data_IF_784543282573
#
_entry.id   IF_784543282573
#
_cell.length_a   1.000
_cell.length_b   1.000
_cell.length_c   1.000
_cell.angle_alpha   90.00
_cell.angle_beta   90.00
_cell.angle_gamma   90.00
#
_symmetry.space_group_name_H-M   'P 1'
#
loop_
_entity.id
_entity.type
_entity.pdbx_description
1 polymer ?
#
# COMPACT_ATOMS: atom_id res chain seq x y z
N UNK A 1 23.16 -6.48 29.78
CA UNK A 1 22.36 -6.73 28.31
C UNK A 1 23.49 -6.77 27.33
N UNK A 2 23.08 -7.49 25.87
CA UNK A 2 23.95 -7.19 25.00
C UNK A 2 23.16 -7.00 23.98
N UNK A 3 23.77 -6.41 22.44
CA UNK A 3 23.02 -6.23 21.34
C UNK A 3 23.44 -7.61 20.35
N UNK A 4 22.69 -8.14 19.84
CA UNK A 4 23.05 -8.96 18.28
C UNK A 4 22.18 -8.46 17.22
N UNK A 5 22.88 -8.63 16.23
CA UNK A 5 22.20 -7.99 14.61
C UNK A 5 22.42 -9.68 14.15
N UNK A 6 20.98 -9.65 13.09
CA UNK A 6 20.87 -10.94 12.75
C UNK A 6 20.56 -10.38 11.16
N UNK A 7 21.56 -10.70 9.87
CA UNK A 7 21.52 -10.39 8.78
C UNK A 7 20.76 -12.08 7.88
N UNK A 8 20.16 -11.89 7.09
CA UNK A 8 19.68 -13.32 6.46
C UNK A 8 19.02 -12.39 4.89
N UNK A 9 20.04 -12.95 4.26
CA UNK A 9 19.72 -13.25 2.84
C UNK A 9 18.42 -14.34 2.35
N UNK A 10 17.97 -13.67 0.85
CA UNK A 10 17.37 -14.54 0.65
C UNK A 10 18.06 -15.51 -0.41
N UNK A 11 17.37 -17.07 -0.06
CA UNK A 11 18.22 -18.43 -1.05
C UNK A 11 17.99 -18.18 -2.84
N UNK A 12 17.26 -17.12 -3.03
CA UNK A 12 17.04 -16.97 -4.44
C UNK A 12 18.01 -16.25 -4.84
N UNK A 13 18.85 -17.02 -5.88
CA UNK A 13 19.98 -16.00 -6.66
C UNK A 13 19.37 -14.61 -7.46
N UNK A 14 18.51 -14.83 -7.77
CA UNK A 14 17.73 -13.41 -8.25
C UNK A 14 17.20 -12.62 -7.52
N UNK A 15 17.09 -12.56 -6.22
CA UNK A 15 16.05 -12.05 -5.59
C UNK A 15 17.05 -11.07 -4.63
N UNK A 16 18.54 -11.23 -4.06
CA UNK A 16 19.23 -10.07 -3.66
C UNK A 16 18.92 -9.66 -2.29
N UNK A 17 17.72 -9.48 -2.03
CA UNK A 17 17.26 -9.33 -1.03
C UNK A 17 17.96 -9.33 1.00
N UNK A 18 17.79 -9.20 1.41
CA UNK A 18 18.44 -9.12 2.82
C UNK A 18 17.43 -8.56 3.90
N UNK A 19 17.48 -9.47 4.94
CA UNK A 19 17.12 -9.42 6.32
C UNK A 19 17.85 -8.45 7.54
N UNK A 20 17.56 -8.04 7.86
CA UNK A 20 18.60 -7.22 8.94
C UNK A 20 17.38 -7.29 10.31
N UNK A 21 17.79 -7.84 11.47
CA UNK A 21 17.16 -7.86 12.42
C UNK A 21 18.23 -7.00 13.42
N UNK A 22 17.83 -6.73 14.79
CA UNK A 22 18.48 -5.94 15.56
C UNK A 22 17.91 -6.47 16.99
N UNK A 23 18.12 -6.69 17.91
CA UNK A 23 17.75 -7.55 18.67
C UNK A 23 18.63 -7.40 20.10
N UNK A 24 17.71 -6.83 21.54
CA UNK A 24 18.48 -6.54 23.08
C UNK A 24 18.26 -8.17 23.70
N UNK A 25 19.29 -8.62 24.15
CA UNK A 25 18.73 -9.91 24.57
C UNK A 25 19.78 -9.68 25.95
N UNK A 26 19.06 -10.46 27.20
CA UNK A 26 19.95 -10.23 28.17
C UNK A 26 21.34 -11.16 28.18
N UNK A 27 22.72 -10.68 28.96
CA UNK A 27 23.65 -11.35 29.03
C UNK A 27 24.31 -11.03 30.76
N UNK A 28 24.80 -12.23 30.63
CA UNK A 28 25.14 -12.38 32.20
C UNK A 28 26.92 -12.83 32.01
N UNK A 29 27.70 -12.18 32.79
CA UNK A 29 28.77 -12.29 32.68
C UNK A 29 29.36 -13.73 33.56
N UNK A 30 30.30 -14.48 32.43
CA UNK A 30 30.89 -16.05 33.03
C UNK A 30 31.79 -15.86 33.61
N UNK A 31 32.65 -17.27 34.48
CA UNK A 31 33.57 -17.02 35.05
C UNK A 31 35.04 -16.57 34.70
N UNK A 32 34.93 -16.76 33.25
CA UNK A 32 36.05 -15.79 32.51
C UNK A 32 36.25 -14.47 32.07
N UNK A 33 35.39 -14.10 32.44
CA UNK A 33 34.98 -12.81 31.53
C UNK A 33 34.63 -12.41 30.45
N UNK A 34 34.03 -13.68 30.09
CA UNK A 34 33.16 -13.77 28.84
C UNK A 34 31.83 -13.90 29.09
N UNK A 35 30.87 -13.10 28.41
CA UNK A 35 29.56 -13.03 28.42
C UNK A 35 28.67 -14.10 27.64
N UNK A 36 28.01 -15.11 28.76
CA UNK A 36 27.26 -15.35 28.06
C UNK A 36 25.52 -15.44 28.36
N UNK A 37 25.27 -15.29 26.62
CA UNK A 37 23.84 -14.68 25.97
C UNK A 37 22.75 -15.47 26.68
N UNK A 38 21.89 -15.54 27.36
CA UNK A 38 20.80 -16.16 27.81
C UNK A 38 19.68 -16.13 26.27
N UNK A 39 19.10 -16.77 25.87
CA UNK A 39 18.02 -16.52 24.49
C UNK A 39 16.63 -15.55 25.11
N UNK A 40 17.04 -14.82 26.07
CA UNK A 40 15.57 -13.66 26.52
C UNK A 40 15.93 -12.42 25.38
N UNK A 41 15.10 -12.36 24.62
CA UNK A 41 15.24 -11.20 23.73
C UNK A 41 13.91 -10.25 24.58
N UNK A 42 14.93 -9.04 24.87
CA UNK A 42 13.69 -8.11 25.77
C UNK A 42 12.84 -7.10 24.67
N UNK A 43 13.70 -7.10 23.35
CA UNK A 43 13.84 -6.20 22.16
C UNK A 43 13.95 -6.76 21.05
N UNK A 44 13.21 -6.59 19.84
CA UNK A 44 13.47 -7.13 18.78
C UNK A 44 13.02 -5.91 17.48
N UNK A 45 13.86 -5.40 16.44
CA UNK A 45 13.40 -4.61 15.89
C UNK A 45 13.79 -4.93 14.25
N UNK A 46 13.22 -4.94 13.42
CA UNK A 46 13.59 -5.25 11.89
C UNK A 46 14.28 -3.88 11.10
N UNK A 47 14.98 -3.55 10.84
CA UNK A 47 16.11 -2.79 10.34
C UNK A 47 16.13 -2.90 8.44
N UNK A 48 15.94 -3.76 7.96
CA UNK A 48 15.98 -4.01 6.55
C UNK A 48 15.19 -5.01 6.28
N UNK A 49 13.98 -4.52 5.68
CA UNK A 49 13.82 -3.68 5.43
C UNK A 49 13.11 -2.97 6.37
N UNK A 50 12.81 -1.54 6.67
CA UNK A 50 12.17 -0.65 7.33
C UNK A 50 10.67 -1.31 7.49
N UNK A 51 10.05 -1.11 5.77
CA UNK A 51 9.16 -0.85 5.82
C UNK A 51 8.24 -2.74 5.49
N UNK A 52 7.09 -2.60 5.48
CA UNK A 52 6.45 -4.43 5.07
C UNK A 52 5.80 -3.78 3.08
N UNK A 53 6.27 -2.52 3.16
CA UNK A 53 5.47 -2.02 1.83
C UNK A 53 5.91 -2.85 0.58
N UNK A 54 4.72 -3.05 -0.02
CA UNK A 54 4.80 -3.93 -1.50
C UNK A 54 5.15 -2.90 -2.25
N UNK A 55 6.32 -3.52 -2.99
CA UNK A 55 6.78 -2.92 -4.34
C UNK A 55 5.87 -2.69 -5.35
N UNK A 56 5.30 -1.60 -5.26
CA UNK A 56 4.15 -1.05 -6.52
C UNK A 56 5.13 -1.02 -7.82
N UNK A 57 3.91 -1.05 -9.37
CA UNK A 57 4.73 -0.40 -10.60
C UNK A 57 4.94 0.66 -10.45
N UNK A 58 6.07 0.85 -11.65
CA UNK A 58 6.76 2.53 -11.93
C UNK A 58 5.31 3.43 -12.58
N UNK A 59 4.08 2.15 -13.31
CA UNK A 59 3.08 3.27 -13.89
C UNK A 59 2.26 3.47 -12.93
N UNK A 60 2.17 3.03 -11.88
CA UNK A 60 1.42 3.84 -10.56
C UNK A 60 2.13 5.47 -10.18
N UNK A 61 0.94 6.14 -10.33
CA UNK A 61 1.92 7.41 -10.13
C UNK A 61 3.06 7.70 -8.73
N UNK A 62 3.87 8.39 -8.61
CA UNK A 62 4.83 8.25 -7.40
C UNK A 62 4.68 8.25 -6.56
N UNK A 63 3.97 9.75 -6.35
CA UNK A 63 3.08 10.35 -5.75
C UNK A 63 2.01 9.24 -4.35
N UNK A 64 1.12 8.58 -5.12
CA UNK A 64 0.67 7.75 -4.71
C UNK A 64 1.36 6.02 -3.74
N UNK A 65 2.17 6.11 -4.86
CA UNK A 65 3.21 5.04 -4.30
C UNK A 65 4.43 5.68 -2.49
N UNK A 66 4.54 6.68 -2.77
CA UNK A 66 5.53 7.56 -1.48
C UNK A 66 4.52 7.85 -0.43
N UNK A 67 3.19 8.24 -0.32
CA UNK A 67 2.23 7.91 0.22
C UNK A 67 2.18 6.94 0.45
N UNK A 68 2.26 5.80 -0.08
CA UNK A 68 1.90 4.01 0.55
C UNK A 68 2.48 3.37 1.69
N UNK A 69 4.25 3.81 0.76
CA UNK A 69 5.39 3.78 1.20
C UNK A 69 5.70 4.23 2.63
N UNK A 70 5.38 5.72 2.92
CA UNK A 70 5.19 6.17 4.21
C UNK A 70 4.18 5.69 5.12
N UNK A 71 3.03 5.42 4.47
CA UNK A 71 1.82 5.20 5.74
C UNK A 71 2.37 3.52 6.25
N UNK A 72 2.94 2.52 5.27
CA UNK A 72 3.74 1.49 5.86
C UNK A 72 4.67 1.85 7.06
N UNK A 73 5.64 2.41 6.74
CA UNK A 73 6.88 2.78 7.41
C UNK A 73 6.30 3.19 9.08
N UNK A 74 5.18 4.15 9.30
CA UNK A 74 5.10 4.81 10.18
C UNK A 74 3.99 4.51 11.26
N UNK A 75 3.52 3.31 10.30
CA UNK A 75 1.66 2.65 10.92
C UNK A 75 2.22 2.19 12.26
N UNK A 76 3.80 1.55 12.83
CA UNK A 76 3.79 1.37 14.64
C UNK A 76 4.22 2.50 15.06
N UNK A 77 4.43 3.16 14.31
CA UNK A 77 4.97 4.51 14.91
C UNK A 77 4.39 5.52 15.09
N UNK A 78 3.40 5.99 14.57
CA UNK A 78 2.19 6.77 14.40
C UNK A 78 0.92 6.31 13.33
N UNK A 79 0.19 5.25 14.05
CA UNK A 79 -1.24 4.80 13.42
C UNK A 79 -1.68 5.84 13.26
N UNK A 80 -2.41 7.12 13.59
CA UNK A 80 -2.57 8.61 12.98
C UNK A 80 -2.24 8.98 12.09
N UNK A 81 -1.11 9.35 11.83
CA UNK A 81 -0.21 10.18 10.64
C UNK A 81 -0.45 8.45 9.60
N UNK A 82 -0.38 7.88 9.97
CA UNK A 82 -0.45 6.08 8.69
C UNK A 82 -1.47 5.94 8.31
N UNK A 83 -3.04 6.61 8.95
CA UNK A 83 -4.45 6.85 8.31
C UNK A 83 -4.56 7.75 7.62
N UNK A 84 -4.05 9.19 8.19
CA UNK A 84 -3.98 10.04 7.43
C UNK A 84 -3.12 10.17 5.99
N UNK A 85 -2.13 9.07 5.92
CA UNK A 85 -1.52 9.14 4.50
C UNK A 85 -2.13 8.32 3.58
N UNK A 86 -2.60 6.90 4.17
CA UNK A 86 -3.67 6.32 3.55
C UNK A 86 -4.57 6.71 2.99
N UNK A 87 -5.53 7.51 3.82
CA UNK A 87 -6.85 8.48 3.28
C UNK A 87 -6.20 9.44 2.14
N UNK A 88 -4.94 10.21 2.04
CA UNK A 88 -4.16 11.04 1.25
C UNK A 88 -4.45 10.40 0.11
N UNK A 89 -3.65 9.10 0.01
CA UNK A 89 -3.68 8.33 -0.98
C UNK A 89 -4.30 7.73 -1.99
N UNK A 90 -5.87 7.20 -1.34
CA UNK A 90 -6.69 6.67 -1.28
C UNK A 90 -7.53 8.20 -2.27
N UNK A 91 -7.57 9.21 -1.70
CA UNK A 91 -8.21 10.54 -2.40
C UNK A 91 -7.02 10.61 -3.75
N UNK A 92 -5.97 10.55 -3.80
CA UNK A 92 -4.99 11.04 -5.34
C UNK A 92 -5.39 9.85 -6.08
N UNK A 93 -5.84 8.17 -5.78
CA UNK A 93 -6.70 7.40 -6.58
C UNK A 93 -7.49 7.60 -7.17
N UNK A 94 -8.72 8.58 -6.51
CA UNK A 94 -9.67 8.76 -7.15
C UNK A 94 -10.16 9.99 -7.75
N UNK A 95 -9.04 11.21 -7.79
CA UNK A 95 -8.82 12.06 -8.40
C UNK A 95 -7.82 11.65 -9.81
N UNK A 96 -6.74 10.51 -9.67
CA UNK A 96 -5.91 9.85 -10.71
C UNK A 96 -6.94 9.55 -11.55
N UNK A 97 -7.40 8.61 -11.32
CA UNK A 97 -8.11 7.01 -12.21
C UNK A 97 -9.41 7.68 -12.83
N UNK A 98 -10.26 8.35 -11.88
CA UNK A 98 -11.43 9.02 -11.85
C UNK A 98 -11.91 10.25 -12.56
N UNK A 99 -11.08 11.20 -12.32
CA UNK A 99 -10.73 12.52 -12.79
C UNK A 99 -12.07 13.13 -12.01
N UNK A 100 -11.72 12.89 -10.78
CA UNK A 100 -12.70 13.48 -9.57
C UNK A 100 -12.40 14.37 -9.09
N UNK A 101 -11.98 15.61 -8.42
CA UNK A 101 -11.51 16.53 -7.98
C UNK A 101 -12.09 16.95 -7.21
N UNK A 102 -12.87 17.34 -5.96
CA UNK A 102 -13.55 17.86 -5.09
C UNK A 102 -12.45 18.46 -3.82
N UNK A 103 -13.38 19.36 -3.22
CA UNK A 103 -12.05 19.93 -2.06
C UNK A 103 -12.52 19.17 -0.62
N UNK A 104 -13.42 18.32 -0.49
CA UNK A 104 -13.07 17.00 0.36
C UNK A 104 -13.52 15.82 0.20
N UNK A 105 -12.88 14.65 0.66
CA UNK A 105 -12.97 13.16 0.31
C UNK A 105 -14.22 12.49 0.01
N UNK A 106 -15.15 13.10 1.26
CA UNK A 106 -16.54 12.86 0.90
C UNK A 106 -17.34 13.12 -0.10
N UNK A 107 -17.01 14.14 -0.46
CA UNK A 107 -17.84 15.04 -1.74
C UNK A 107 -17.28 14.31 -3.46
N UNK A 108 -15.67 13.82 -3.05
CA UNK A 108 -15.20 12.36 -4.48
C UNK A 108 -15.84 11.42 -3.73
N UNK A 109 -15.82 10.76 -2.87
CA UNK A 109 -16.87 9.75 -2.70
C UNK A 109 -18.40 9.81 -3.46
N UNK A 110 -18.84 10.50 -3.20
CA UNK A 110 -20.75 10.97 -3.36
C UNK A 110 -20.51 10.82 -4.96
N UNK A 111 -19.52 11.94 -5.76
CA UNK A 111 -19.56 11.56 -6.83
C UNK A 111 -19.27 10.59 -7.47
N UNK A 112 -18.12 9.47 -7.06
CA UNK A 112 -17.88 8.22 -7.69
C UNK A 112 -19.43 7.78 -7.37
N UNK A 113 -20.18 7.32 -6.31
CA UNK A 113 -21.10 6.85 -5.96
C UNK A 113 -22.02 7.21 -6.92
N UNK A 114 -22.53 8.48 -7.57
CA UNK A 114 -23.47 8.78 -8.46
C UNK A 114 -22.95 7.94 -9.79
N UNK A 115 -21.68 8.64 -10.22
CA UNK A 115 -21.15 8.50 -11.41
C UNK A 115 -21.43 6.31 -11.69
N UNK A 116 -21.24 5.74 -10.47
CA UNK A 116 -21.58 4.17 -10.87
C UNK A 116 -23.04 4.15 -11.12
N UNK A 117 -23.86 4.71 -10.41
CA UNK A 117 -25.18 4.30 -10.56
C UNK A 117 -25.89 5.22 -11.92
N UNK A 118 -24.76 5.85 -12.35
CA UNK A 118 -24.98 6.10 -13.98
C UNK A 118 -24.34 5.83 -15.01
N UNK A 119 -23.65 4.56 -14.79
CA UNK A 119 -22.61 3.58 -15.25
C UNK A 119 -21.66 4.40 -16.38
N UNK A 120 -21.10 5.65 -15.71
CA UNK A 120 -20.63 6.60 -15.94
C UNK A 120 -18.87 6.58 -15.25
N UNK A 121 -18.72 5.55 -14.70
CA UNK A 121 -17.34 4.82 -13.79
C UNK A 121 -16.50 4.37 -14.64
N UNK A 122 -15.55 4.89 -14.25
CA UNK A 122 -14.26 4.05 -14.96
C UNK A 122 -14.18 2.64 -14.56
N UNK A 123 -13.84 1.71 -15.68
CA UNK A 123 -13.92 0.23 -15.58
C UNK A 123 -12.60 -0.05 -14.72
N UNK A 124 -13.21 -0.97 -13.61
CA UNK A 124 -12.61 -1.53 -12.65
C UNK A 124 -13.27 -0.72 -11.08
N UNK A 125 -13.44 0.21 -11.42
CA UNK A 125 -14.47 0.88 -10.49
C UNK A 125 -15.56 0.21 -9.79
N UNK A 126 -16.18 -0.94 -8.42
CA UNK A 126 -16.99 -1.26 -8.53
C UNK A 126 -17.71 -0.80 -7.14
N UNK A 127 -18.99 -1.16 -6.64
CA UNK A 127 -19.81 -0.77 -5.76
C UNK A 127 -19.14 -0.96 -4.53
N UNK A 128 -18.65 -2.15 -4.46
CA UNK A 128 -17.86 -2.84 -3.08
C UNK A 128 -16.66 -2.33 -2.88
N UNK A 129 -15.63 -1.63 -3.65
CA UNK A 129 -14.71 -0.49 -3.52
C UNK A 129 -14.60 0.35 -2.69
N UNK A 130 -16.28 1.47 -3.55
CA UNK A 130 -16.57 2.50 -3.09
C UNK A 130 -17.04 2.91 -2.04
N UNK A 131 -18.31 1.61 -1.56
CA UNK A 131 -18.80 1.39 -0.12
C UNK A 131 -16.82 1.19 0.85
N UNK A 132 -15.78 0.05 0.90
CA UNK A 132 -14.77 0.21 1.87
C UNK A 132 -14.01 1.42 1.69
N UNK A 133 -14.07 2.18 0.61
CA UNK A 133 -12.99 3.54 0.96
C UNK A 133 -14.44 4.49 1.61
N UNK A 134 -15.64 4.24 1.57
CA UNK A 134 -16.30 4.91 2.63
C UNK A 134 -16.58 4.73 3.76
N UNK A 135 -16.13 3.39 3.97
CA UNK A 135 -16.00 3.21 5.60
C UNK A 135 -14.71 3.36 6.25
N UNK A 136 -13.40 3.43 4.99
CA UNK A 136 -12.12 3.59 5.82
C UNK A 136 -12.13 5.04 6.06
N UNK A 137 -12.62 5.83 4.98
CA UNK A 137 -12.48 7.50 5.23
C UNK A 137 -13.06 7.83 6.67
N UNK A 138 -14.23 6.99 7.44
CA UNK A 138 -14.54 7.04 9.08
C UNK A 138 -13.61 6.90 10.04
N UNK A 139 -13.08 5.94 9.36
CA UNK A 139 -11.69 5.60 10.34
C UNK A 139 -10.43 6.76 10.42
N UNK A 140 -10.33 7.20 9.37
CA UNK A 140 -9.49 8.20 8.90
C UNK A 140 -9.73 9.61 9.45
N UNK A 141 -11.50 9.94 9.44
CA UNK A 141 -11.22 11.13 10.03
C UNK A 141 -11.50 11.36 11.38
N UNK A 142 -11.22 10.41 12.36
CA UNK A 142 -10.82 9.96 13.48
C UNK A 142 -9.66 10.37 13.98
N UNK A 143 -8.64 10.20 13.58
CA UNK A 143 -7.18 10.92 13.42
C UNK A 143 -7.16 11.87 12.90
N UNK A 144 -7.88 12.30 11.92
CA UNK A 144 -7.25 14.04 11.70
C UNK A 144 -7.70 15.53 11.84
N UNK A 145 -8.96 15.22 13.01
CA UNK A 145 -9.85 16.36 13.06
C UNK A 145 -9.86 16.26 14.73
N UNK A 146 -9.05 17.19 15.20
CA UNK A 146 -9.51 17.26 16.75
C UNK A 146 -10.93 17.13 17.10
N UNK A 147 -11.11 16.12 17.92
CA UNK A 147 -12.75 16.67 18.69
C UNK A 147 -13.19 17.97 19.25
N UNK A 148 -14.06 18.40 19.10
CA UNK A 148 -15.11 19.71 19.65
C UNK A 148 -14.58 19.20 21.19
N UNK A 149 -14.56 18.49 21.99
CA UNK A 149 -14.45 17.97 23.40
C UNK A 149 -12.52 17.57 23.17
N UNK A 150 -11.91 18.09 23.40
CA UNK A 150 -10.19 17.82 23.82
C UNK A 150 -10.11 16.79 24.85
N UNK A 151 -10.94 16.11 25.56
CA UNK A 151 -11.08 15.31 26.80
C UNK A 151 -11.51 13.66 25.65
N UNK A 152 -12.00 13.81 24.72
CA UNK A 152 -12.16 12.90 23.66
C UNK A 152 -11.26 12.65 22.87
N UNK A 153 -10.27 12.13 23.17
CA UNK A 153 -9.24 11.26 21.82
C UNK A 153 -10.37 9.70 21.46
N UNK A 154 -10.37 10.01 20.28
CA UNK A 154 -10.50 8.41 19.51
C UNK A 154 -9.01 8.28 18.84
N UNK A 155 -8.29 7.14 19.75
CA UNK A 155 -7.04 6.63 19.03
C UNK A 155 -7.10 6.14 17.92
N UNK A 156 -6.16 5.79 16.86
CA UNK A 156 -6.09 4.58 15.70
C UNK A 156 -5.32 4.14 16.03
N UNK A 157 -5.51 3.06 16.16
CA UNK A 157 -4.45 1.57 16.54
C UNK A 157 -3.77 0.99 15.46
N UNK A 158 -2.48 0.44 15.24
CA UNK A 158 -2.01 -0.27 14.59
C UNK A 158 -2.70 -0.86 13.66
N UNK A 159 -3.52 -1.91 14.00
CA UNK A 159 -4.47 -2.94 13.06
C UNK A 159 -5.27 -1.87 12.22
N UNK A 160 -6.10 -1.25 12.71
CA UNK A 160 -6.80 0.04 11.89
C UNK A 160 -6.27 0.55 10.34
N UNK A 161 -4.87 1.31 10.83
CA UNK A 161 -3.94 2.03 10.16
C UNK A 161 -3.98 0.06 9.01
N UNK A 162 -3.04 -0.72 9.36
CA UNK A 162 -3.22 -1.99 8.53
C UNK A 162 -4.19 -2.30 7.62
N UNK A 163 -5.72 -2.04 8.13
CA UNK A 163 -6.82 -2.28 7.53
C UNK A 163 -6.88 -1.37 6.09
N UNK A 164 -6.37 0.07 6.32
CA UNK A 164 -6.28 1.06 5.63
C UNK A 164 -5.44 0.53 4.41
N UNK A 165 -4.38 0.61 4.69
CA UNK A 165 -2.94 -0.33 3.50
C UNK A 165 -3.01 -1.15 2.91
N UNK A 166 -4.07 -2.28 3.46
CA UNK A 166 -4.74 -3.16 2.54
C UNK A 166 -6.03 -3.05 1.82
N UNK A 167 -6.45 -2.08 1.98
CA UNK A 167 -7.66 -1.44 0.73
C UNK A 167 -6.86 -0.57 -0.11
N UNK A 168 -5.50 0.08 0.46
CA UNK A 168 -4.51 0.91 -1.09
C UNK A 168 -3.91 -0.44 -1.72
N UNK A 169 -3.60 -1.28 -1.19
CA UNK A 169 -3.18 -1.94 -1.99
C UNK A 169 -4.12 -3.20 -2.89
N UNK A 170 -5.09 -2.96 -2.41
CA UNK A 170 -6.42 -4.06 -3.05
C UNK A 170 -6.76 -3.07 -4.28
N UNK A 171 -6.95 -2.22 -4.04
CA UNK A 171 -7.23 -0.92 -4.92
C UNK A 171 -6.16 -0.41 -6.05
N UNK A 172 -4.65 -0.73 -5.83
CA UNK A 172 -3.66 -1.03 -6.60
C UNK A 172 -3.59 -1.88 -7.45
N UNK A 173 -4.11 -3.19 -7.11
CA UNK A 173 -4.50 -4.13 -7.91
C UNK A 173 -5.36 -4.09 -8.90
N UNK A 174 -6.55 -3.70 -8.36
CA UNK A 174 -7.42 -3.85 -8.88
C UNK A 174 -8.24 -2.39 -9.76
N UNK A 175 -7.85 -1.31 -9.76
CA UNK A 175 -7.66 0.05 -10.66
C UNK A 175 -6.40 0.03 -11.43
N UNK A 176 -5.34 -0.36 -10.84
CA UNK A 176 -4.17 0.19 -12.04
C UNK A 176 -3.27 -0.98 -12.37
N UNK A 177 -3.47 -2.53 -11.68
CA UNK A 177 -2.90 -3.77 -12.25
C UNK A 177 -3.56 -4.24 -12.73
N UNK A 178 -4.77 -4.51 -12.92
CA UNK A 178 -5.75 -5.10 -13.87
C UNK A 178 -6.03 -4.11 -15.23
N UNK A 179 -6.52 -2.89 -14.88
CA UNK A 179 -6.28 -2.10 -15.87
C UNK A 179 -4.89 -1.98 -16.83
N UNK A 180 -3.60 -2.01 -16.43
CA UNK A 180 -3.11 -2.00 -17.30
C UNK A 180 -3.16 -3.32 -17.89
N UNK A 181 -2.72 -4.53 -17.32
CA UNK A 181 -2.84 -5.51 -18.20
C UNK A 181 -3.96 -6.28 -18.96
N UNK A 182 -4.83 -5.84 -18.29
CA UNK A 182 -5.46 -5.27 -19.43
C UNK A 182 -5.51 -4.69 -21.47
N UNK A 183 -5.10 -3.47 -20.84
CA UNK A 183 -4.75 -2.70 -22.05
C UNK A 183 -3.53 -3.41 -22.46
N UNK A 184 -3.07 -4.22 -21.93
CA UNK A 184 -1.40 -4.84 -22.82
C UNK A 184 -1.91 -6.14 -23.55
N UNK A 185 -3.20 -6.51 -23.11
CA UNK A 185 -3.69 -7.73 -23.73
C UNK A 185 -4.38 -7.41 -25.23
N UNK A 186 -4.92 -6.56 -24.65
CA UNK A 186 -6.34 -5.78 -26.06
C UNK A 186 -4.91 -5.49 -27.06
N UNK A 187 -3.84 -4.79 -26.54
CA UNK A 187 -2.52 -3.99 -28.07
C UNK A 187 -2.24 -5.13 -28.78
N UNK A 188 -1.78 -6.02 -27.60
CA UNK A 188 -0.99 -7.23 -28.21
C UNK A 188 -2.22 -7.94 -29.11
N UNK A 189 -2.69 -8.35 -29.34
CA UNK A 189 -4.37 -8.98 -30.04
C UNK A 189 -4.17 -7.97 -31.37
N UNK A 190 -4.43 -6.27 -31.18
CA UNK A 190 -4.71 -5.73 -31.66
C UNK A 190 -3.12 -5.43 -32.96
N UNK A 191 -2.12 -5.81 -32.20
CA UNK A 191 -1.16 -5.96 -33.47
C UNK A 191 -1.12 -7.72 -33.69
N UNK A 192 -1.21 -7.75 -33.57
CA UNK A 192 -1.91 -10.03 -34.12
C UNK A 192 -2.26 -9.78 -35.36
N UNK A 193 -3.74 -8.76 -35.39
CA UNK A 193 -4.50 -8.74 -36.20
C UNK A 193 -4.33 -8.17 -37.50
N UNK A 194 -3.55 -7.01 -37.08
CA UNK A 194 -2.96 -5.95 -38.22
C UNK A 194 -1.82 -6.91 -38.91
N UNK A 195 -1.06 -7.60 -38.18
CA UNK A 195 -0.04 -8.35 -39.03
C UNK A 195 -0.78 -9.79 -39.87
N UNK A 196 -1.97 -10.23 -39.48
CA UNK A 196 -2.55 -11.39 -40.26
C UNK A 196 -3.17 -10.24 -41.37
N UNK A 197 -3.78 -9.29 -41.27
CA UNK A 197 -4.39 -8.67 -42.70
C UNK A 197 -3.25 -8.40 -43.61
N UNK A 198 -2.15 -7.52 -43.04
CA UNK A 198 -1.15 -7.59 -43.63
C UNK A 198 -0.24 -8.78 -44.84
N UNK A 199 -0.47 -9.74 -43.81
CA UNK A 199 -0.05 -11.34 -44.60
C UNK A 199 -1.00 -12.00 -45.74
N UNK A 200 -2.46 -11.65 -45.38
CA UNK A 200 -3.45 -11.52 -46.34
C UNK A 200 -3.37 -10.92 -47.62
N UNK A 201 -2.91 -9.53 -47.79
CA UNK A 201 -2.94 -8.97 -48.68
C UNK A 201 -1.76 -9.03 -49.46
N UNK A 202 -0.41 -9.81 -49.00
CA UNK A 202 0.40 -10.14 -49.59
C UNK A 202 0.70 -11.39 -50.35
N UNK A 203 -0.16 -12.06 -49.76
CA UNK A 203 -0.76 -13.75 -50.45
C UNK A 203 -1.44 -13.83 -51.70
N UNK A 204 -2.35 -12.73 -51.81
CA UNK A 204 -3.53 -12.51 -52.82
C UNK A 204 -3.43 -11.88 -53.85
N UNK A 205 -2.14 -11.53 -54.28
CA UNK A 205 -1.34 -10.72 -55.27
C UNK A 205 -0.22 -11.79 -56.15
#
# INVERSE_FOLDING_TARGET
MGLRGIAVGCSNEGCKKVQVTTEIITAKRGQKGFYIYEPKTTFSKKIVPDSLAKIQPEYIPSVLREDYTEACLIRNLSPKASATLARRCIQGMIRDLCDISKGRLVDEIKELKRRIEADDAPKGVSDDSVEAIDHVRKIGNIGAHMEKDIGVIVSVEPDEAQLLIELIESLFDEWYVARNARTARFSKLKSVAVSKEVQKTKTGG
#
